data_IF_221532769214
#
_entry.id   IF_221532769214
#
_cell.length_a   1.000
_cell.length_b   1.000
_cell.length_c   1.000
_cell.angle_alpha   90.00
_cell.angle_beta   90.00
_cell.angle_gamma   90.00
#
_symmetry.space_group_name_H-M   'P 1'
#
loop_
_entity.id
_entity.type
_entity.pdbx_description
1 polymer ?
#
# COMPACT_ATOMS: atom_id res chain seq x y z
N UNK A 1 -16.00 -20.92 4.18
CA UNK A 1 -15.91 -20.20 4.83
C UNK A 1 -14.27 -20.26 4.76
N UNK A 2 -13.75 -18.89 5.07
CA UNK A 2 -12.47 -18.17 5.17
C UNK A 2 -11.62 -18.82 6.61
N UNK A 3 -10.83 -19.44 6.62
CA UNK A 3 -9.99 -20.23 7.82
C UNK A 3 -9.58 -18.83 8.78
N UNK A 4 -10.04 -19.05 10.02
CA UNK A 4 -8.99 -18.09 11.23
C UNK A 4 -7.95 -18.58 11.05
N UNK A 5 -7.36 -19.36 11.24
CA UNK A 5 -6.25 -19.92 11.01
C UNK A 5 -5.39 -21.11 10.71
N UNK A 6 -4.87 -21.09 9.29
CA UNK A 6 -4.30 -22.58 8.63
C UNK A 6 -2.38 -22.28 8.60
N UNK A 7 -2.01 -23.30 7.99
CA UNK A 7 -0.55 -22.97 8.18
C UNK A 7 -0.62 -24.38 6.25
N UNK A 8 -0.23 -23.47 5.00
CA UNK A 8 -0.56 -23.88 3.96
C UNK A 8 0.71 -22.80 2.87
N UNK A 9 2.18 -23.39 3.46
CA UNK A 9 2.90 -22.35 2.64
C UNK A 9 3.08 -22.69 1.53
N UNK A 10 3.33 -21.99 0.45
CA UNK A 10 3.74 -21.84 -0.69
C UNK A 10 4.08 -21.15 -1.84
N UNK A 11 4.82 -21.25 -2.77
CA UNK A 11 5.59 -20.59 -3.60
C UNK A 11 4.74 -19.00 -3.52
N UNK A 12 3.86 -19.07 -3.80
CA UNK A 12 3.52 -17.37 -3.77
C UNK A 12 3.56 -17.13 -2.01
N UNK A 13 3.28 -17.77 -1.37
CA UNK A 13 3.64 -17.61 0.61
C UNK A 13 5.25 -16.77 0.28
N UNK A 14 6.13 -17.05 -0.42
CA UNK A 14 8.15 -17.03 -0.60
C UNK A 14 7.68 -15.97 -1.15
N UNK A 15 7.21 -15.48 -2.49
CA UNK A 15 7.52 -14.57 -3.23
C UNK A 15 6.73 -13.39 -2.48
N UNK A 16 5.69 -13.65 -1.57
CA UNK A 16 5.36 -12.33 -0.72
C UNK A 16 6.34 -11.84 -0.05
N UNK A 17 6.67 -12.86 0.76
CA UNK A 17 8.11 -12.82 1.77
C UNK A 17 9.35 -11.81 1.11
N UNK A 18 9.35 -12.51 -0.30
CA UNK A 18 10.33 -12.17 -0.98
C UNK A 18 10.71 -10.41 -1.18
N UNK A 19 8.83 -10.36 -1.89
CA UNK A 19 8.92 -8.76 -2.45
C UNK A 19 8.80 -8.26 -1.45
N UNK A 20 8.26 -8.53 -0.03
CA UNK A 20 8.02 -7.67 0.65
C UNK A 20 9.27 -7.31 1.42
N UNK A 21 9.88 -8.29 1.39
CA UNK A 21 11.53 -8.00 2.03
C UNK A 21 12.08 -6.73 1.04
N UNK A 22 11.63 -6.77 -0.33
CA UNK A 22 12.45 -6.16 -1.23
C UNK A 22 11.41 -4.74 -0.94
N UNK A 23 10.56 -4.39 -0.72
CA UNK A 23 9.80 -3.63 -0.19
C UNK A 23 10.27 -2.54 1.22
N UNK A 24 11.05 -3.90 2.45
CA UNK A 24 11.29 -2.65 3.50
C UNK A 24 13.39 -2.76 2.74
N UNK A 25 14.00 -4.07 2.06
CA UNK A 25 15.37 -2.80 1.62
C UNK A 25 15.00 -1.57 0.77
N UNK A 26 14.17 -1.68 -0.01
CA UNK A 26 14.23 -0.34 -0.40
C UNK A 26 14.03 1.03 0.07
N UNK A 27 13.14 0.79 1.58
CA UNK A 27 12.58 1.89 2.47
C UNK A 27 14.21 1.90 3.20
N UNK A 28 14.76 0.81 3.80
CA UNK A 28 16.01 1.12 3.92
C UNK A 28 17.26 1.59 3.79
N UNK A 29 17.09 1.47 2.03
CA UNK A 29 18.30 2.08 1.27
C UNK A 29 18.14 3.77 1.35
N UNK A 30 16.83 4.31 1.63
CA UNK A 30 16.40 5.73 1.67
C UNK A 30 17.35 6.54 2.64
N UNK A 31 17.77 6.14 3.96
CA UNK A 31 18.34 6.46 5.07
C UNK A 31 19.88 7.09 4.78
N UNK A 32 20.44 6.23 4.39
CA UNK A 32 21.44 7.34 3.40
C UNK A 32 21.52 8.90 2.85
N UNK A 33 20.03 8.72 2.51
CA UNK A 33 19.80 9.73 1.59
C UNK A 33 18.53 10.76 1.58
N UNK A 34 18.66 10.82 3.30
CA UNK A 34 17.64 11.37 4.02
C UNK A 34 17.83 13.10 4.20
N UNK A 35 19.09 13.50 3.47
CA UNK A 35 19.56 14.68 3.17
C UNK A 35 19.18 15.99 1.97
N UNK A 36 18.72 17.30 2.26
CA UNK A 36 18.65 18.33 1.85
C UNK A 36 18.98 18.13 -0.07
N UNK A 37 20.63 17.70 -0.16
CA UNK A 37 20.74 17.90 -1.19
C UNK A 37 20.01 16.78 -3.00
N UNK A 38 20.23 18.13 -3.43
CA UNK A 38 19.39 17.11 -5.48
C UNK A 38 20.07 16.15 -5.47
N UNK A 39 21.03 14.96 -5.11
CA UNK A 39 21.32 14.28 -5.22
C UNK A 39 20.53 13.22 -4.38
N UNK A 40 20.42 13.30 -3.18
CA UNK A 40 19.57 12.75 -2.42
C UNK A 40 17.83 12.45 -2.59
N UNK A 41 17.35 13.78 -3.30
CA UNK A 41 15.97 13.86 -3.78
C UNK A 41 15.51 13.09 -4.77
N UNK A 42 16.87 12.80 -5.60
CA UNK A 42 16.96 12.34 -7.01
C UNK A 42 16.84 10.31 -6.76
N UNK A 43 17.82 10.02 -5.56
CA UNK A 43 17.66 8.80 -5.59
C UNK A 43 16.71 8.31 -4.36
N UNK A 44 15.89 8.99 -3.49
CA UNK A 44 14.76 8.56 -2.97
C UNK A 44 13.71 9.01 -3.81
N UNK A 45 13.53 9.27 -4.98
CA UNK A 45 12.74 9.62 -6.00
C UNK A 45 12.90 8.23 -6.60
N UNK A 46 13.62 7.86 -7.24
CA UNK A 46 13.92 6.81 -7.96
C UNK A 46 13.61 5.53 -6.91
N UNK A 47 14.09 5.55 -5.93
CA UNK A 47 14.00 4.18 -4.94
C UNK A 47 12.32 4.00 -4.73
N UNK A 48 11.69 5.40 -3.81
CA UNK A 48 10.41 5.18 -3.26
C UNK A 48 9.30 5.05 -4.59
N UNK A 49 9.29 6.28 -5.19
CA UNK A 49 8.54 6.56 -6.58
C UNK A 49 8.76 5.31 -7.90
N UNK A 50 10.06 5.22 -8.24
CA UNK A 50 9.64 3.98 -9.60
C UNK A 50 10.06 3.07 -9.02
N UNK A 51 11.09 2.67 -8.33
CA UNK A 51 11.21 1.56 -8.01
C UNK A 51 10.41 0.20 -7.13
N UNK A 52 10.12 1.27 -5.49
CA UNK A 52 8.92 0.71 -5.10
C UNK A 52 7.49 0.83 -5.41
N UNK A 53 6.48 2.34 -5.61
CA UNK A 53 5.96 1.83 -6.01
C UNK A 53 5.19 1.70 -7.27
N UNK A 54 6.01 2.53 -8.30
CA UNK A 54 5.53 1.86 -9.30
C UNK A 54 6.24 0.61 -9.99
N UNK A 55 7.15 0.24 -9.70
CA UNK A 55 8.09 -1.14 -9.66
C UNK A 55 7.27 -2.26 -9.18
N UNK A 56 7.09 -2.25 -7.84
CA UNK A 56 6.55 -3.37 -7.16
C UNK A 56 4.93 -2.79 -6.70
N UNK A 57 4.22 -1.88 -6.92
CA UNK A 57 2.72 -1.67 -6.52
C UNK A 57 2.27 -2.26 -7.63
N UNK A 58 2.68 -1.45 -9.20
CA UNK A 58 2.28 -1.80 -10.25
C UNK A 58 2.60 -2.36 -11.12
N UNK A 59 4.16 -3.03 -11.45
CA UNK A 59 4.83 -3.92 -13.17
C UNK A 59 4.41 -4.73 -12.01
N UNK A 60 5.30 -5.71 -10.97
CA UNK A 60 5.08 -6.70 -10.16
C UNK A 60 3.76 -7.29 -10.18
N UNK A 61 2.53 -6.61 -9.58
CA UNK A 61 1.37 -6.89 -8.88
C UNK A 61 0.75 -7.34 -10.54
N UNK A 62 0.64 -6.81 -11.70
CA UNK A 62 0.32 -6.62 -12.50
C UNK A 62 1.22 -8.18 -13.48
N UNK A 63 1.93 -7.95 -13.37
CA UNK A 63 2.72 -9.20 -14.02
C UNK A 63 2.44 -10.33 -13.05
N UNK A 64 1.93 -10.67 -11.68
CA UNK A 64 1.59 -11.17 -10.69
C UNK A 64 0.50 -12.13 -11.44
N UNK A 65 -0.60 -11.09 -11.74
CA UNK A 65 -2.13 -11.31 -11.78
C UNK A 65 -1.75 -11.85 -13.57
N UNK A 66 -1.37 -11.69 -14.74
CA UNK A 66 -0.96 -12.31 -16.03
C UNK A 66 -1.01 -13.72 -15.81
N UNK A 67 0.47 -13.74 -14.84
CA UNK A 67 1.07 -15.07 -14.54
C UNK A 67 -0.35 -16.49 -14.19
N UNK A 68 -1.06 -15.57 -13.10
CA UNK A 68 -2.12 -16.39 -12.02
C UNK A 68 -3.42 -16.27 -12.66
N UNK A 69 -3.72 -15.47 -13.42
CA UNK A 69 -4.72 -15.40 -14.51
C UNK A 69 -5.65 -14.38 -13.58
N UNK A 70 -6.74 -13.85 -14.22
CA UNK A 70 -8.19 -12.58 -14.17
C UNK A 70 -8.45 -13.11 -12.74
N UNK A 71 -8.53 -14.26 -11.91
CA UNK A 71 -9.79 -14.62 -11.22
C UNK A 71 -8.96 -14.02 -9.77
N UNK A 72 -7.37 -13.57 -9.71
CA UNK A 72 -6.69 -12.97 -8.90
C UNK A 72 -6.76 -11.59 -8.28
N UNK A 73 -7.96 -10.66 -9.71
CA UNK A 73 -7.62 -9.49 -9.71
C UNK A 73 -9.22 -9.49 -8.32
N UNK A 74 -10.28 -10.37 -8.58
CA UNK A 74 -11.26 -10.64 -7.08
C UNK A 74 -10.36 -10.86 -6.02
N UNK A 75 -9.08 -11.76 -6.08
CA UNK A 75 -8.59 -11.84 -4.44
C UNK A 75 -8.05 -10.87 -3.79
N UNK A 76 -7.69 -9.36 -5.13
CA UNK A 76 -6.55 -8.53 -4.31
C UNK A 76 -7.89 -7.48 -4.31
N UNK A 77 -8.56 -7.61 -4.27
CA UNK A 77 -10.06 -6.61 -3.95
C UNK A 77 -10.68 -6.01 -5.29
N UNK A 78 -10.45 -6.02 -6.73
CA UNK A 78 -11.38 -6.04 -7.70
C UNK A 78 -12.15 -6.79 -7.86
N UNK A 79 -13.30 -6.36 -7.27
CA UNK A 79 -14.65 -7.58 -7.09
C UNK A 79 -15.81 -6.12 -7.25
N UNK A 80 -17.10 -6.96 -7.33
CA UNK A 80 -18.42 -6.32 -7.84
C UNK A 80 -19.00 -6.49 -6.65
N UNK A 81 -18.62 -8.06 -5.91
CA UNK A 81 -19.47 -7.78 -4.36
C UNK A 81 -19.62 -7.05 -3.74
N UNK A 82 -20.67 -6.35 -2.91
CA UNK A 82 -21.38 -5.78 -2.26
C UNK A 82 -20.53 -4.51 -2.42
N UNK A 83 -20.39 -3.86 -3.86
CA UNK A 83 -20.38 -2.80 -3.95
C UNK A 83 -20.84 -1.41 -3.71
N UNK A 84 -21.69 -1.51 -3.47
CA UNK A 84 -22.56 -0.56 -2.91
C UNK A 84 -22.83 -0.13 -1.53
N UNK A 85 -22.30 -1.55 -0.60
CA UNK A 85 -21.63 -0.82 0.88
C UNK A 85 -20.50 -0.68 0.78
N UNK A 86 -19.32 -1.57 -0.07
CA UNK A 86 -18.09 -1.05 0.21
C UNK A 86 -17.82 1.33 -0.15
N UNK A 87 -18.62 1.44 -1.21
CA UNK A 87 -18.87 2.38 -1.33
C UNK A 87 -19.39 3.79 -0.29
N UNK A 88 -20.12 3.16 0.29
CA UNK A 88 -20.79 3.75 1.55
C UNK A 88 -20.42 3.58 2.68
N UNK A 89 -19.29 2.64 3.14
CA UNK A 89 -18.65 2.38 3.98
C UNK A 89 -17.39 3.42 3.53
N UNK A 90 -17.06 3.70 2.44
CA UNK A 90 -15.68 4.30 1.74
C UNK A 90 -16.25 5.87 2.17
N UNK A 91 -17.45 6.36 1.86
CA UNK A 91 -17.61 7.93 2.03
C UNK A 91 -17.82 8.23 3.38
N UNK A 92 -18.68 7.44 4.49
CA UNK A 92 -18.93 7.40 5.70
C UNK A 92 -17.53 7.66 6.61
N UNK A 93 -16.48 6.19 6.00
CA UNK A 93 -15.12 6.28 6.72
C UNK A 93 -14.23 7.90 6.27
N UNK A 94 -14.27 8.43 5.50
CA UNK A 94 -13.49 9.48 4.66
C UNK A 94 -13.93 10.79 5.30
N UNK A 95 -15.38 10.49 5.01
CA UNK A 95 -15.94 11.68 6.14
C UNK A 95 -15.85 11.96 7.54
N UNK A 96 -15.68 10.60 8.20
CA UNK A 96 -15.39 11.08 9.77
C UNK A 96 -13.56 11.06 9.72
N UNK A 97 -13.05 10.75 8.96
CA UNK A 97 -11.54 10.82 8.96
C UNK A 97 -11.12 12.41 8.72
N UNK A 98 -11.65 13.09 8.08
CA UNK A 98 -11.85 14.44 7.61
C UNK A 98 -12.48 15.10 9.00
N UNK A 99 -13.68 14.97 9.32
CA UNK A 99 -13.89 15.70 10.32
C UNK A 99 -13.00 15.18 11.36
N UNK A 100 -12.02 14.62 11.79
CA UNK A 100 -11.25 14.39 12.93
C UNK A 100 -10.15 15.62 12.80
N UNK A 101 -9.90 15.72 11.03
CA UNK A 101 -8.66 16.46 10.35
C UNK A 101 -9.13 18.20 10.88
N UNK A 102 -10.44 18.28 10.71
CA UNK A 102 -11.13 19.72 10.40
C UNK A 102 -11.54 19.91 12.18
N UNK A 103 -11.51 18.66 13.13
CA UNK A 103 -10.90 19.05 14.76
C UNK A 103 -10.00 19.74 15.43
N UNK A 104 -8.80 19.17 15.08
CA UNK A 104 -7.57 19.72 14.86
C UNK A 104 -7.38 21.61 14.25
N UNK A 105 -8.36 21.96 13.74
CA UNK A 105 -8.63 23.39 13.38
C UNK A 105 -7.48 23.68 11.60
N UNK A 106 -8.11 24.32 10.66
CA UNK A 106 -7.20 24.40 9.94
C UNK A 106 -6.38 25.70 9.79
N UNK A 107 -5.18 25.09 9.56
CA UNK A 107 -3.76 26.41 9.70
C UNK A 107 -4.38 27.77 9.07
N UNK A 108 -4.53 28.80 9.74
CA UNK A 108 -4.62 30.14 8.52
C UNK A 108 -3.88 30.32 7.24
N UNK A 109 -4.42 30.96 6.38
CA UNK A 109 -4.00 31.32 5.13
C UNK A 109 -4.31 29.83 4.25
N UNK A 110 -4.45 29.24 4.96
CA UNK A 110 -4.39 27.88 3.77
C UNK A 110 -5.91 27.91 2.97
N UNK A 111 -5.89 27.50 1.73
CA UNK A 111 -6.69 27.49 1.01
C UNK A 111 -7.00 26.20 0.27
N UNK A 112 -7.83 24.97 0.66
CA UNK A 112 -7.63 23.72 0.53
C UNK A 112 -7.41 23.58 -0.71
N UNK A 113 -8.28 24.21 -1.77
CA UNK A 113 -8.66 23.84 -2.92
C UNK A 113 -7.42 24.41 -4.14
N UNK A 114 -6.20 24.85 -3.19
CA UNK A 114 -4.94 25.06 -3.94
C UNK A 114 -4.21 24.43 -5.35
N UNK A 115 -3.42 24.63 -6.34
CA UNK A 115 -3.00 23.76 -7.24
C UNK A 115 -2.10 23.28 -6.52
N UNK A 116 -1.36 23.86 -5.73
CA UNK A 116 -0.18 22.96 -4.67
C UNK A 116 -0.56 21.57 -3.92
N UNK A 117 -2.22 22.27 -3.27
CA UNK A 117 -2.41 21.32 -2.66
C UNK A 117 -3.53 20.04 -3.33
N UNK A 118 -3.24 20.22 -4.68
CA UNK A 118 -4.17 19.32 -5.46
C UNK A 118 -2.96 18.41 -6.24
N UNK A 119 -1.92 18.92 -6.16
CA UNK A 119 -1.27 17.86 -6.51
C UNK A 119 -0.25 17.05 -5.17
N UNK A 120 -0.22 17.79 -4.14
CA UNK A 120 0.50 16.94 -2.79
C UNK A 120 -0.96 15.75 -2.73
N UNK A 121 -2.01 16.27 -2.96
CA UNK A 121 -3.16 15.13 -2.77
C UNK A 121 -3.31 13.61 -4.03
N UNK A 122 -3.07 14.12 -5.11
CA UNK A 122 -2.51 13.45 -6.28
C UNK A 122 -1.57 12.44 -5.70
N UNK A 123 -0.24 12.61 -5.44
CA UNK A 123 0.44 12.35 -5.23
C UNK A 123 0.10 11.05 -4.04
N UNK A 124 -0.34 11.81 -2.73
CA UNK A 124 -0.76 10.84 -1.59
C UNK A 124 -1.82 10.13 -1.94
N UNK A 125 -2.59 9.74 -3.67
CA UNK A 125 -3.54 9.23 -4.00
C UNK A 125 -2.82 7.70 -4.71
N UNK A 126 -1.33 8.53 -5.10
CA UNK A 126 -0.85 7.28 -5.75
C UNK A 126 0.31 6.28 -5.03
N UNK A 127 0.36 7.33 -3.90
CA UNK A 127 1.17 5.93 -3.22
C UNK A 127 0.37 5.03 -2.11
N UNK A 128 -0.96 5.53 -1.98
CA UNK A 128 -2.32 4.73 -0.95
C UNK A 128 -2.45 3.87 -2.40
N UNK A 129 -2.64 4.26 -3.52
CA UNK A 129 -2.99 3.03 -4.59
C UNK A 129 -1.86 1.76 -4.55
N UNK A 130 -0.74 2.08 -4.43
CA UNK A 130 0.49 1.64 -4.08
C UNK A 130 0.36 0.46 -3.32
N UNK A 131 -0.28 1.36 -1.93
CA UNK A 131 -0.18 0.25 -0.27
C UNK A 131 -1.75 -0.73 -1.15
N UNK A 132 -2.73 0.03 -1.68
CA UNK A 132 -4.27 -1.13 -1.66
C UNK A 132 -3.48 -2.09 -2.81
N UNK A 133 -2.78 -1.84 -3.86
CA UNK A 133 -2.78 -3.24 -4.63
C UNK A 133 -1.47 -4.05 -4.35
N UNK A 134 -0.69 -3.56 -3.64
CA UNK A 134 0.63 -4.38 -3.12
C UNK A 134 0.49 -5.07 -1.67
N UNK A 135 0.35 -4.25 -1.16
CA UNK A 135 0.61 -4.52 0.68
C UNK A 135 -1.30 -4.93 0.26
N UNK A 136 -2.00 -4.47 0.91
CA UNK A 136 -3.50 -5.00 1.17
C UNK A 136 -4.23 -5.76 0.01
N UNK A 137 -3.50 -5.36 -1.01
CA UNK A 137 -3.99 -6.46 -1.86
C UNK A 137 -2.87 -8.02 -2.39
N UNK A 138 -2.39 -8.09 -2.66
CA UNK A 138 -1.38 -9.25 -2.93
C UNK A 138 -0.57 -9.66 -1.51
N UNK A 139 0.27 -9.24 -0.86
CA UNK A 139 0.82 -9.51 0.45
C UNK A 139 0.02 -9.74 1.23
N UNK A 140 -1.08 -9.16 1.48
CA UNK A 140 -1.91 -10.09 2.34
C UNK A 140 -3.10 -10.87 1.87
N UNK A 141 -3.65 -10.94 1.21
CA UNK A 141 -3.90 -12.47 0.18
C UNK A 141 -3.18 -13.24 0.05
N UNK A 142 -1.61 -13.15 -0.33
CA UNK A 142 -0.75 -14.51 -0.21
C UNK A 142 -0.88 -14.87 1.11
N UNK A 143 -0.46 -13.93 2.23
CA UNK A 143 -0.32 -14.43 3.99
C UNK A 143 -1.59 -15.40 4.21
N UNK A 144 -3.08 -15.12 3.53
CA UNK A 144 -3.85 -15.05 4.49
C UNK A 144 -4.17 -16.96 3.47
N UNK A 145 -3.75 -16.74 2.67
CA UNK A 145 -3.72 -18.04 1.66
C UNK A 145 -3.27 -19.19 2.31
N UNK A 146 -2.02 -19.00 2.88
CA UNK A 146 -0.88 -19.49 3.82
C UNK A 146 -1.61 -20.01 5.45
N UNK A 147 -1.68 -18.68 6.04
CA UNK A 147 -1.83 -18.51 7.03
C UNK A 147 -3.52 -18.56 7.94
N UNK A 148 -4.56 -18.54 7.26
CA UNK A 148 -5.84 -18.11 7.43
C UNK A 148 -5.78 -16.35 7.84
N UNK A 149 -6.86 -16.07 8.61
CA UNK A 149 -7.45 -14.04 8.39
C UNK A 149 -6.25 -13.81 9.32
N UNK A 150 -6.02 -14.23 10.44
CA UNK A 150 -5.65 -13.34 11.83
C UNK A 150 -4.31 -14.03 11.70
N UNK A 151 -3.49 -14.60 11.74
CA UNK A 151 -1.95 -14.28 11.15
C UNK A 151 -1.77 -13.38 9.61
N UNK A 152 -2.39 -13.52 8.62
CA UNK A 152 -2.07 -12.46 7.44
C UNK A 152 -1.83 -11.27 8.07
N UNK A 153 -3.27 -10.69 8.66
CA UNK A 153 -3.07 -9.31 9.74
C UNK A 153 -2.02 -9.09 9.92
N UNK A 154 -1.82 -10.12 11.24
CA UNK A 154 -0.40 -9.36 11.63
C UNK A 154 1.19 -9.54 10.58
N UNK A 155 1.43 -10.58 9.77
CA UNK A 155 2.23 -10.33 9.38
C UNK A 155 2.52 -8.97 8.21
N UNK A 156 1.20 -8.80 7.79
CA UNK A 156 1.17 -7.97 6.33
C UNK A 156 1.25 -6.49 7.57
N UNK A 157 0.90 -6.57 8.82
CA UNK A 157 1.08 -5.17 9.23
C UNK A 157 2.65 -4.68 9.96
N UNK A 158 3.46 -6.23 10.33
CA UNK A 158 4.68 -5.98 10.04
C UNK A 158 5.21 -5.22 9.09
N UNK A 159 5.17 -6.41 7.87
CA UNK A 159 5.23 -5.23 6.91
C UNK A 159 5.18 -4.37 6.07
N UNK A 160 4.27 -3.68 6.54
CA UNK A 160 3.50 -2.13 6.17
C UNK A 160 4.31 -1.53 7.53
N UNK A 161 4.68 -1.47 8.83
CA UNK A 161 5.34 -1.02 9.44
C UNK A 161 6.35 -0.57 8.98
N UNK A 162 7.34 -1.80 8.79
CA UNK A 162 9.08 -1.68 8.89
C UNK A 162 8.78 -1.01 6.51
N UNK A 163 7.62 -1.07 6.30
CA UNK A 163 7.46 -0.38 4.52
C UNK A 163 8.19 1.20 5.54
N UNK A 164 7.93 2.16 6.40
CA UNK A 164 7.62 3.18 6.39
C UNK A 164 9.39 3.68 7.18
N UNK A 165 10.00 2.37 7.54
CA UNK A 165 11.14 2.68 8.19
C UNK A 165 12.25 3.25 7.83
N UNK A 166 12.42 3.82 6.33
CA UNK A 166 13.53 4.81 5.97
C UNK A 166 12.65 6.02 5.33
N UNK A 167 11.40 6.29 5.25
CA UNK A 167 10.94 7.39 5.13
C UNK A 167 9.48 7.47 6.06
N UNK A 168 9.48 8.71 6.59
CA UNK A 168 8.47 9.33 7.70
C UNK A 168 8.17 10.67 7.38
#
# INVERSE_FOLDING_TARGET
>A
MKELFKMKVTRDTWMAVAAGLLMIGLSLLMLPFSGDSMGDAIVSFLLRDVVMIFGLGVVFVLMYVDKKGKEVLSDIGFSKRKIKLSLVLDILLAAGLLAIFMGDGIPEGTVLLQKENLYAAAYILTAGIFEMLFIYGFLRMSFEKAFGIIPAILVTSVFYSFHHAGFQ
#
